data_IF_810302499102
#
_entry.id   IF_810302499102
#
_cell.length_a   1.000
_cell.length_b   1.000
_cell.length_c   1.000
_cell.angle_alpha   90.00
_cell.angle_beta   90.00
_cell.angle_gamma   90.00
#
_symmetry.space_group_name_H-M   'P 1'
#
loop_
_entity.id
_entity.type
_entity.pdbx_description
1 polymer ?
#
# COMPACT_ATOMS: atom_id res chain seq x y z
N UNK A 1 14.49 2.71 -13.30
CA UNK A 1 14.11 1.26 -13.28
C UNK A 1 13.13 1.03 -14.42
N UNK A 2 13.24 0.18 -15.11
CA UNK A 2 12.40 -0.32 -16.76
C UNK A 2 11.18 -1.07 -15.89
N UNK A 3 9.99 -0.86 -15.32
CA UNK A 3 9.01 -1.57 -14.69
C UNK A 3 8.67 -3.09 -15.69
N UNK A 4 8.93 -4.24 -14.95
CA UNK A 4 8.72 -5.30 -15.40
C UNK A 4 8.07 -6.46 -14.69
N UNK A 5 7.45 -7.16 -14.59
CA UNK A 5 6.69 -8.68 -13.95
C UNK A 5 8.12 -9.13 -13.78
N UNK A 6 8.04 -9.59 -12.26
CA UNK A 6 8.96 -10.50 -11.37
C UNK A 6 8.22 -11.84 -11.02
N UNK A 7 8.03 -12.89 -11.20
CA UNK A 7 7.66 -13.89 -10.44
C UNK A 7 8.21 -14.16 -9.33
N UNK A 8 7.25 -13.81 -8.12
CA UNK A 8 7.72 -14.04 -6.83
C UNK A 8 7.63 -15.27 -5.95
N UNK A 9 6.80 -16.41 -6.48
CA UNK A 9 6.05 -17.79 -6.30
C UNK A 9 5.20 -18.02 -7.52
N UNK A 10 5.51 -19.70 -7.70
CA UNK A 10 4.24 -19.79 -8.54
C UNK A 10 3.36 -18.98 -9.31
N UNK A 11 3.02 -18.76 -10.57
CA UNK A 11 2.27 -17.80 -10.99
C UNK A 11 1.37 -16.60 -10.33
N UNK A 12 2.66 -16.34 -9.30
CA UNK A 12 2.27 -14.97 -8.88
C UNK A 12 3.69 -13.94 -8.71
N UNK A 13 3.19 -13.32 -9.62
CA UNK A 13 3.68 -12.10 -9.95
C UNK A 13 3.45 -10.66 -9.59
N UNK A 14 4.79 -9.70 -9.17
CA UNK A 14 4.93 -8.48 -8.91
C UNK A 14 5.62 -7.57 -9.63
N UNK A 15 4.59 -6.49 -10.00
CA UNK A 15 5.47 -5.33 -10.95
C UNK A 15 5.85 -4.25 -10.44
N UNK A 16 6.75 -3.82 -10.05
CA UNK A 16 7.47 -2.58 -9.29
C UNK A 16 7.90 -1.41 -10.66
N UNK A 17 7.37 -0.05 -10.40
CA UNK A 17 7.16 1.05 -10.61
C UNK A 17 8.01 1.84 -10.16
N UNK A 18 9.07 3.07 -11.31
CA UNK A 18 9.99 3.57 -10.76
C UNK A 18 9.20 4.97 -9.75
N UNK A 19 8.01 4.97 -10.42
CA UNK A 19 7.06 6.40 -9.55
C UNK A 19 6.92 5.88 -8.25
N UNK A 20 7.20 6.28 -7.38
CA UNK A 20 6.97 5.78 -6.12
C UNK A 20 7.36 4.56 -5.38
N UNK A 21 8.13 4.01 -5.93
CA UNK A 21 8.74 2.75 -6.15
C UNK A 21 7.50 1.82 -5.83
N UNK A 22 6.18 2.14 -6.22
CA UNK A 22 4.88 1.33 -6.00
C UNK A 22 5.31 -0.32 -6.69
N UNK A 23 4.67 -1.31 -6.10
CA UNK A 23 4.13 -3.00 -6.33
C UNK A 23 3.04 -2.49 -6.63
N UNK A 24 2.88 -3.69 -7.23
CA UNK A 24 1.29 -4.25 -7.82
C UNK A 24 1.51 -5.40 -8.05
N UNK A 25 0.51 -6.32 -7.75
CA UNK A 25 0.36 -7.60 -7.95
C UNK A 25 -0.51 -8.18 -8.96
N UNK A 26 -0.34 -9.30 -9.43
CA UNK A 26 -1.33 -10.51 -10.40
C UNK A 26 -0.99 -12.02 -10.33
N UNK A 27 -2.10 -12.24 -9.56
CA UNK A 27 -2.00 -13.64 -9.38
C UNK A 27 -3.06 -14.58 -9.89
N UNK A 28 -2.33 -16.19 -10.70
CA UNK A 28 -2.96 -16.31 -11.89
C UNK A 28 -3.13 -18.10 -11.12
N UNK A 29 -4.28 -18.14 -11.85
CA UNK A 29 -4.92 -20.01 -11.54
C UNK A 29 -5.20 -20.13 -12.87
N UNK A 30 -6.05 -21.36 -13.15
CA UNK A 30 -6.84 -21.83 -13.90
C UNK A 30 -8.09 -21.22 -14.70
N UNK A 31 -7.52 -20.07 -15.51
CA UNK A 31 -8.59 -19.42 -16.52
C UNK A 31 -9.41 -18.24 -15.85
N UNK A 32 -8.04 -18.11 -14.99
CA UNK A 32 -8.86 -16.95 -13.78
C UNK A 32 -7.30 -15.86 -13.06
N UNK A 33 -7.39 -14.85 -13.08
CA UNK A 33 -6.51 -14.25 -12.31
C UNK A 33 -7.25 -12.66 -11.37
N UNK A 34 -6.47 -12.56 -10.10
CA UNK A 34 -6.82 -11.44 -9.53
C UNK A 34 -5.45 -10.21 -9.34
N UNK A 35 -6.10 -9.36 -9.60
CA UNK A 35 -4.71 -7.89 -9.57
C UNK A 35 -4.99 -7.67 -8.56
N UNK A 36 -3.90 -7.39 -7.68
CA UNK A 36 -3.61 -6.20 -6.42
C UNK A 36 -3.12 -5.03 -7.00
N UNK A 37 -4.24 -4.21 -6.36
CA UNK A 37 -3.55 -2.59 -6.25
C UNK A 37 -4.05 -2.19 -7.76
N UNK A 38 -4.50 -0.93 -8.70
CA UNK A 38 -4.48 -0.73 -9.62
C UNK A 38 -3.74 0.74 -10.62
N UNK A 39 -2.78 1.40 -9.71
CA UNK A 39 -2.10 2.72 -10.02
C UNK A 39 -2.55 3.90 -9.82
N UNK A 40 -2.09 5.45 -10.27
CA UNK A 40 -2.51 6.15 -9.35
C UNK A 40 -3.56 7.07 -10.48
N UNK A 41 -3.60 7.02 -11.49
CA UNK A 41 -4.50 7.30 -12.34
C UNK A 41 -4.94 6.07 -13.45
N UNK A 42 -6.08 6.74 -14.30
CA UNK A 42 -6.94 5.83 -15.09
C UNK A 42 -6.17 5.56 -16.64
N UNK A 43 -4.43 6.37 -16.53
CA UNK A 43 -4.12 6.42 -18.11
C UNK A 43 -2.83 4.94 -17.27
N UNK A 44 -2.41 5.13 -15.92
CA UNK A 44 -1.54 4.38 -15.28
C UNK A 44 -2.34 2.91 -14.82
N UNK A 45 -3.27 2.89 -14.40
CA UNK A 45 -4.14 1.85 -14.83
C UNK A 45 -4.45 0.86 -16.16
N UNK A 46 -4.74 1.75 -17.34
CA UNK A 46 -4.84 1.22 -18.40
C UNK A 46 -3.51 0.40 -19.19
N UNK A 47 -2.38 1.31 -18.59
CA UNK A 47 -1.19 0.70 -18.98
C UNK A 47 -1.19 -0.93 -18.11
N UNK A 48 -1.15 -1.15 -16.71
CA UNK A 48 -1.08 -1.93 -16.02
C UNK A 48 -1.60 -3.17 -16.91
N UNK A 49 -3.25 -2.61 -17.13
CA UNK A 49 -4.03 -3.51 -17.95
C UNK A 49 -3.19 -3.93 -18.96
N UNK A 50 -2.64 -2.93 -20.09
CA UNK A 50 -2.39 -3.70 -21.26
C UNK A 50 -1.03 -4.35 -21.03
N UNK A 51 -0.63 -4.40 -19.85
CA UNK A 51 0.94 -5.65 -19.37
C UNK A 51 0.17 -6.88 -18.94
N UNK A 52 -0.95 -7.15 -18.06
CA UNK A 52 -1.06 -7.94 -18.16
C UNK A 52 -2.14 -8.99 -18.49
N UNK A 53 -1.98 -7.59 -20.35
CA UNK A 53 -2.71 -8.74 -21.52
C UNK A 53 -1.88 -9.32 -22.00
N UNK A 54 -0.27 -9.00 -22.06
CA UNK A 54 0.55 -9.74 -22.45
C UNK A 54 0.95 -10.77 -21.90
N UNK A 55 0.23 -10.85 -20.73
CA UNK A 55 0.53 -12.16 -20.17
C UNK A 55 -0.68 -13.48 -19.81
N UNK A 56 -1.67 -12.97 -20.05
CA UNK A 56 -2.96 -13.69 -19.76
C UNK A 56 -4.05 -13.18 -20.37
N UNK A 57 -5.05 -14.07 -21.38
CA UNK A 57 -6.39 -13.93 -21.66
C UNK A 57 -7.27 -14.10 -20.76
N UNK A 58 -6.74 -14.60 -19.53
CA UNK A 58 -7.90 -14.81 -18.27
C UNK A 58 -8.43 -13.26 -18.10
N UNK A 59 -10.13 -13.68 -17.56
CA UNK A 59 -10.54 -12.51 -16.58
C UNK A 59 -10.15 -12.26 -15.56
N UNK A 60 -10.12 -11.53 -15.18
CA UNK A 60 -9.61 -10.86 -14.01
C UNK A 60 -10.62 -10.52 -12.87
N UNK A 61 -10.23 -10.17 -11.40
CA UNK A 61 -10.75 -9.51 -9.95
C UNK A 61 -9.86 -8.57 -10.22
N UNK A 62 -10.45 -7.51 -9.09
CA UNK A 62 -9.54 -6.57 -8.70
C UNK A 62 -9.60 -6.72 -7.26
N UNK A 63 -8.32 -6.85 -6.13
CA UNK A 63 -8.31 -6.33 -5.10
C UNK A 63 -7.65 -4.92 -4.76
N UNK A 64 -8.60 -3.90 -4.08
CA UNK A 64 -7.67 -2.98 -3.18
C UNK A 64 -7.30 -2.86 -1.93
N UNK A 65 -6.41 -3.16 -1.54
CA UNK A 65 -5.39 -2.78 -0.27
C UNK A 65 -5.73 -1.80 0.74
N UNK A 66 -5.86 -0.69 -0.06
CA UNK A 66 -6.28 0.57 0.85
C UNK A 66 -6.75 1.67 -0.08
N UNK A 67 -7.45 2.67 0.44
CA UNK A 67 -8.14 4.17 -0.39
C UNK A 67 -6.68 5.42 -0.98
N UNK A 68 -5.58 5.12 -0.97
CA UNK A 68 -4.43 5.88 -1.11
C UNK A 68 -4.74 6.13 -2.56
N UNK A 69 -4.16 6.73 -3.13
CA UNK A 69 -4.30 7.28 -4.50
C UNK A 69 -3.77 6.30 -5.59
N UNK A 70 -2.90 5.87 -5.08
CA UNK A 70 -1.45 5.26 -5.69
C UNK A 70 -1.79 3.72 -6.07
N UNK A 71 -2.61 3.32 -4.96
CA UNK A 71 -3.30 1.94 -5.51
C UNK A 71 -4.47 1.67 -5.95
N UNK A 72 -5.36 3.04 -6.02
CA UNK A 72 -6.62 2.68 -6.15
C UNK A 72 -7.23 3.67 -7.20
N UNK A 73 -6.45 4.82 -7.91
CA UNK A 73 -7.38 5.44 -8.76
C UNK A 73 -7.37 5.24 -10.43
N UNK A 74 -6.33 4.23 -10.07
CA UNK A 74 -6.54 3.51 -11.55
C UNK A 74 -7.45 2.49 -11.68
N UNK A 75 -8.55 2.34 -11.50
CA UNK A 75 -9.48 0.99 -11.52
C UNK A 75 -10.40 1.20 -12.21
N UNK A 76 -10.70 2.27 -12.66
CA UNK A 76 -11.25 2.59 -13.77
C UNK A 76 -11.30 1.67 -15.46
N UNK A 77 -9.96 1.26 -15.53
CA UNK A 77 -9.93 0.55 -16.71
C UNK A 77 -10.36 -1.21 -16.66
N UNK A 78 -10.37 -1.35 -15.20
CA UNK A 78 -10.96 -2.64 -14.56
C UNK A 78 -12.14 -3.03 -14.37
N UNK A 79 -13.12 -1.95 -15.17
CA UNK A 79 -14.26 -1.97 -14.71
C UNK A 79 -15.14 -3.34 -15.53
N UNK A 80 -16.31 -3.57 -14.63
CA UNK A 80 -16.70 -5.16 -15.62
C UNK A 80 -16.57 -6.13 -15.11
N UNK A 81 -16.05 -6.09 -14.28
CA UNK A 81 -15.45 -7.23 -13.04
C UNK A 81 -15.36 -6.89 -11.79
N UNK A 82 -15.48 -7.76 -10.65
CA UNK A 82 -15.53 -7.13 -9.33
C UNK A 82 -14.25 -6.66 -8.56
N UNK A 83 -15.05 -5.58 -8.25
CA UNK A 83 -13.49 -4.82 -7.27
C UNK A 83 -13.89 -5.17 -5.73
N UNK A 84 -12.83 -5.83 -5.08
CA UNK A 84 -12.69 -5.79 -3.66
C UNK A 84 -11.88 -5.01 -2.80
N UNK A 85 -12.27 -4.97 -2.07
CA UNK A 85 -11.77 -4.19 -0.68
C UNK A 85 -12.28 -3.87 0.33
N UNK A 86 -11.98 -3.43 1.71
CA UNK A 86 -12.16 -2.99 2.85
C UNK A 86 -13.54 -2.53 3.02
N UNK A 87 -14.45 -2.80 3.47
CA UNK A 87 -15.29 -1.26 3.83
C UNK A 87 -15.29 0.08 3.58
N UNK A 88 -14.22 0.19 4.68
CA UNK A 88 -13.77 1.42 4.50
C UNK A 88 -12.96 2.28 3.70
N UNK A 89 -12.41 1.42 3.16
CA UNK A 89 -11.52 1.75 1.49
C UNK A 89 -12.74 2.42 0.76
N UNK A 90 -13.87 1.39 0.50
CA UNK A 90 -14.91 2.32 0.16
C UNK A 90 -15.80 3.54 -0.05
N UNK A 91 -16.13 3.56 1.86
CA UNK A 91 -16.51 5.00 2.23
C UNK A 91 -15.21 5.94 2.25
N UNK A 92 -13.87 5.91 2.86
CA UNK A 92 -13.41 6.49 2.27
C UNK A 92 -12.90 7.68 0.47
N UNK A 93 -13.15 6.34 -0.68
CA UNK A 93 -12.74 7.07 -1.57
C UNK A 93 -14.81 7.70 -2.30
N UNK A 94 -15.36 7.32 -1.22
CA UNK A 94 -16.57 8.33 -1.57
C UNK A 94 -16.52 9.38 -0.69
N UNK A 95 -16.23 9.60 0.25
CA UNK A 95 -16.12 10.61 1.31
C UNK A 95 -15.23 12.08 0.76
N UNK A 96 -13.80 11.27 0.18
CA UNK A 96 -12.76 11.95 0.27
C UNK A 96 -11.99 12.09 -0.93
N UNK A 97 -12.63 10.87 -1.55
CA UNK A 97 -11.70 10.67 -3.06
C UNK A 97 -11.50 11.92 -3.80
N UNK A 98 -12.58 12.69 -3.92
CA UNK A 98 -12.48 13.89 -5.12
C UNK A 98 -11.32 15.34 -4.09
N UNK A 99 -11.59 15.25 -3.02
CA UNK A 99 -10.52 15.88 -2.38
C UNK A 99 -8.95 15.06 -2.36
N UNK A 100 -9.24 14.24 -2.30
CA UNK A 100 -7.38 13.45 -2.66
C UNK A 100 -7.10 13.34 -3.82
N UNK A 101 -7.77 13.37 -4.94
CA UNK A 101 -7.50 13.65 -6.04
C UNK A 101 -7.17 15.30 -6.67
N UNK A 102 -7.54 15.96 -5.96
CA UNK A 102 -7.24 17.69 -6.14
C UNK A 102 -6.00 17.53 -5.29
N UNK A 103 -5.82 17.22 -4.26
CA UNK A 103 -4.78 17.34 -3.59
C UNK A 103 -3.39 16.93 -4.14
N UNK A 104 -3.18 15.71 -4.53
CA UNK A 104 -2.34 14.60 -5.51
C UNK A 104 -2.04 15.64 -6.47
N UNK A 105 -2.77 15.93 -7.31
CA UNK A 105 -2.59 16.58 -8.53
C UNK A 105 -1.94 18.14 -8.44
N UNK A 106 -2.11 19.01 -7.21
CA UNK A 106 -1.56 19.50 -6.55
C UNK A 106 -0.15 19.43 -6.33
N UNK A 107 -0.25 18.86 -5.68
CA UNK A 107 1.72 18.02 -5.48
C UNK A 107 2.40 18.06 -6.38
N UNK A 108 2.04 17.08 -7.34
CA UNK A 108 2.52 16.67 -8.17
C UNK A 108 2.70 17.94 -9.65
N UNK A 109 2.12 18.90 -9.39
CA UNK A 109 2.12 20.19 -10.08
C UNK A 109 3.04 20.84 -9.39
N UNK A 110 3.21 21.25 -8.56
CA UNK A 110 4.21 21.68 -7.29
C UNK A 110 5.83 20.89 -7.46
N UNK A 111 5.63 19.57 -8.06
CA UNK A 111 6.78 19.08 -8.00
C UNK A 111 7.54 19.43 -9.63
N UNK A 112 6.85 20.09 -10.52
CA UNK A 112 6.87 20.51 -11.62
C UNK A 112 6.87 19.59 -12.40
N UNK A 113 5.91 18.21 -12.33
CA UNK A 113 5.53 17.12 -13.25
C UNK A 113 3.73 17.49 -13.66
N UNK A 114 3.69 18.56 -14.41
CA UNK A 114 2.06 18.53 -14.57
C UNK A 114 1.58 17.49 -15.53
N UNK A 115 2.01 16.83 -16.44
CA UNK A 115 1.74 15.56 -16.81
C UNK A 115 1.07 14.78 -16.10
N UNK A 116 1.98 14.33 -14.92
CA UNK A 116 0.94 13.22 -14.00
C UNK A 116 0.15 14.46 -12.98
N UNK A 117 0.23 15.26 -12.68
CA UNK A 117 -0.72 15.92 -12.17
C UNK A 117 -2.19 16.35 -13.33
N UNK A 118 -2.52 16.53 -14.17
CA UNK A 118 -2.84 16.25 -15.43
C UNK A 118 -3.74 15.42 -15.61
N UNK A 119 -3.05 13.88 -15.12
CA UNK A 119 -3.63 12.94 -15.46
C UNK A 119 -4.63 12.25 -14.17
N UNK A 120 -4.11 12.77 -12.96
CA UNK A 120 -4.61 12.80 -11.81
C UNK A 120 -5.73 13.59 -11.79
N UNK A 121 -5.64 14.31 -12.09
CA UNK A 121 -6.83 15.38 -11.82
C UNK A 121 -7.99 14.98 -13.08
N UNK A 122 -7.69 14.29 -14.07
CA UNK A 122 -8.96 13.88 -14.97
C UNK A 122 -9.57 12.48 -14.34
N UNK A 123 -8.68 11.45 -13.40
CA UNK A 123 -9.46 10.63 -13.36
C UNK A 123 -10.72 10.30 -12.76
N UNK A 124 -11.41 9.07 -12.67
CA UNK A 124 -12.76 9.14 -12.39
C UNK A 124 -12.51 8.49 -11.08
N UNK A 125 -12.96 8.63 -9.59
CA UNK A 125 -12.80 8.11 -8.63
C UNK A 125 -14.01 6.74 -8.60
N UNK A 126 -13.43 5.40 -8.53
CA UNK A 126 -13.82 4.26 -8.90
C UNK A 126 -14.08 3.81 -6.97
N UNK A 127 -15.46 4.08 -6.36
CA UNK A 127 -15.66 3.27 -5.22
C UNK A 127 -15.74 1.49 -5.38
N UNK A 128 -15.14 0.73 -4.71
CA UNK A 128 -15.13 -0.95 -5.25
C UNK A 128 -16.43 -0.93 -4.83
N UNK A 129 -17.06 -2.34 -5.56
CA UNK A 129 -18.24 -2.50 -5.42
C UNK A 129 -18.54 -4.14 -4.13
N UNK A 130 -17.25 -5.05 -4.56
CA UNK A 130 -17.64 -6.37 -3.38
C UNK A 130 -16.50 -5.84 -2.39
N UNK A 131 -17.20 -6.07 -1.01
CA UNK A 131 -16.36 -5.57 0.68
C UNK A 131 -16.11 -6.18 1.53
N UNK A 132 -15.48 -6.44 1.95
CA UNK A 132 -14.61 -7.16 3.39
C UNK A 132 -14.91 -6.57 4.27
N UNK A 133 -15.24 -6.59 5.36
CA UNK A 133 -15.39 -6.05 7.04
C UNK A 133 -14.54 -7.07 7.61
N UNK A 134 -14.27 -8.25 7.42
CA UNK A 134 -13.07 -9.10 8.12
C UNK A 134 -11.86 -9.74 7.58
N UNK A 135 -12.63 -10.76 6.92
CA UNK A 135 -12.34 -11.50 5.80
C UNK A 135 -13.49 -12.23 4.92
N UNK A 136 -12.79 -12.38 3.83
CA UNK A 136 -13.35 -13.09 2.25
C UNK A 136 -12.52 -14.34 1.59
N UNK A 137 -13.42 -15.38 0.86
CA UNK A 137 -11.96 -16.07 0.69
C UNK A 137 -12.65 -15.99 -0.86
N UNK A 138 -11.87 -15.97 -1.94
CA UNK A 138 -12.36 -16.04 -3.28
C UNK A 138 -11.17 -17.36 -4.11
N UNK A 139 -12.13 -17.90 -4.89
CA UNK A 139 -10.86 -18.83 -5.77
C UNK A 139 -10.59 -18.43 -7.16
N UNK A 140 -9.17 -18.15 -7.54
CA UNK A 140 -9.00 -17.65 -8.53
C UNK A 140 -8.86 -18.67 -9.43
N UNK A 141 -9.25 -19.15 -10.57
CA UNK A 141 -9.14 -20.56 -11.38
C UNK A 141 -8.79 -21.77 -10.73
N UNK A 142 -9.12 -21.83 -9.39
CA UNK A 142 -8.95 -23.21 -8.75
C UNK A 142 -8.24 -22.55 -7.25
N UNK A 143 -7.23 -21.83 -7.65
CA UNK A 143 -6.70 -20.85 -6.40
C UNK A 143 -6.86 -20.64 -5.58
N UNK A 144 -6.79 -20.95 -4.01
CA UNK A 144 -7.98 -20.38 -2.62
C UNK A 144 -6.53 -19.02 -2.34
N UNK A 145 -7.70 -17.60 -2.71
CA UNK A 145 -7.26 -16.42 -1.85
C UNK A 145 -7.68 -16.15 -0.91
N UNK A 146 -7.16 -15.51 0.02
CA UNK A 146 -7.98 -15.17 1.33
C UNK A 146 -7.64 -13.46 1.37
N UNK A 147 -8.85 -12.31 1.49
CA UNK A 147 -8.52 -11.04 1.81
C UNK A 147 -9.15 -11.14 3.07
N UNK A 148 -7.83 -10.42 3.96
CA UNK A 148 -8.29 -10.22 5.55
C UNK A 148 -7.78 -8.71 5.43
N UNK A 149 -8.75 -8.18 6.29
CA UNK A 149 -8.55 -6.65 7.32
C UNK A 149 -8.08 -7.33 8.45
N UNK A 150 -6.43 -6.62 8.93
CA UNK A 150 -6.27 -7.35 10.07
C UNK A 150 -5.90 -6.15 11.02
N UNK A 151 -7.08 -4.95 11.30
CA UNK A 151 -7.11 -4.06 11.90
C UNK A 151 -6.68 -2.94 11.27
N UNK A 152 -6.50 -1.74 11.88
CA UNK A 152 -6.01 -0.49 11.40
C UNK A 152 -4.43 -0.59 11.71
N UNK A 153 -3.89 -0.09 10.80
CA UNK A 153 -2.13 0.33 10.73
C UNK A 153 -1.94 1.52 9.97
N UNK A 154 -1.23 1.13 8.89
CA UNK A 154 -1.19 2.21 7.94
C UNK A 154 -2.18 2.84 7.17
N UNK A 155 -3.82 2.64 7.38
CA UNK A 155 -4.50 3.15 7.14
C UNK A 155 -5.45 2.75 8.20
N UNK A 156 -7.21 3.77 8.19
CA UNK A 156 -8.12 2.67 8.76
C UNK A 156 -8.76 1.56 7.85
N UNK A 157 -8.42 1.13 6.70
CA UNK A 157 -8.60 0.37 5.59
C UNK A 157 -7.84 -0.60 4.85
N UNK A 158 -6.63 -0.84 5.47
CA UNK A 158 -5.71 -1.90 5.14
C UNK A 158 -6.17 -2.98 5.13
N UNK A 159 -6.17 -3.72 3.70
CA UNK A 159 -6.35 -5.34 3.31
C UNK A 159 -5.66 -5.68 2.96
N UNK A 160 -5.39 -7.14 3.30
CA UNK A 160 -4.01 -8.10 3.21
C UNK A 160 -4.61 -9.05 1.78
N UNK A 161 -3.67 -9.22 1.21
CA UNK A 161 -4.23 -10.63 0.02
C UNK A 161 -3.09 -11.68 0.45
N UNK A 162 -3.74 -12.60 0.51
CA UNK A 162 -3.11 -13.92 1.23
C UNK A 162 -3.07 -14.89 0.11
N UNK A 163 -1.84 -15.69 -0.68
CA UNK A 163 -1.85 -16.55 -1.27
C UNK A 163 -1.66 -17.99 -0.57
N UNK A 164 -2.33 -18.69 -0.24
CA UNK A 164 -1.50 -19.74 1.12
C UNK A 164 -0.90 -20.92 0.01
N UNK A 165 -1.42 -21.51 -0.74
CA UNK A 165 -1.32 -22.41 -1.61
C UNK A 165 0.99 -21.98 -2.07
N UNK A 166 0.86 -20.62 -2.33
CA UNK A 166 2.13 -20.23 -2.94
C UNK A 166 2.92 -19.23 -1.49
N UNK A 167 2.84 -19.39 -0.56
CA UNK A 167 3.10 -18.72 0.47
C UNK A 167 3.59 -17.07 0.06
N UNK A 168 2.62 -16.41 -0.21
CA UNK A 168 2.69 -14.79 -0.38
C UNK A 168 1.06 -14.44 -0.11
N UNK A 169 2.02 -12.89 0.88
CA UNK A 169 0.71 -11.91 1.65
C UNK A 169 1.47 -10.83 0.63
N UNK A 170 0.11 -9.64 -0.03
CA UNK A 170 0.25 -8.42 -0.88
C UNK A 170 0.33 -7.91 0.40
N UNK A 171 0.95 -6.73 1.22
CA UNK A 171 0.42 -5.99 2.59
C UNK A 171 -0.23 -4.70 2.53
N UNK A 172 0.13 -4.46 1.49
CA UNK A 172 0.07 -3.11 0.52
C UNK A 172 1.20 -2.28 1.36
N UNK A 173 0.78 -1.02 2.44
CA UNK A 173 1.84 -0.08 2.70
C UNK A 173 1.74 -0.60 4.77
N UNK A 174 0.79 -1.78 5.07
CA UNK A 174 1.07 -2.14 6.23
C UNK A 174 2.76 -2.97 6.16
N UNK A 175 3.46 -3.33 5.36
CA UNK A 175 4.43 -3.52 5.00
C UNK A 175 5.71 -1.64 4.28
N UNK A 176 6.70 -1.47 4.42
CA UNK A 176 7.13 -0.83 3.98
C UNK A 176 8.37 -1.40 3.19
N UNK A 177 9.22 -0.94 2.16
CA UNK A 177 10.39 -1.29 1.63
C UNK A 177 11.22 -0.63 0.83
N UNK A 178 11.09 0.97 1.62
CA UNK A 178 11.94 2.02 0.38
C UNK A 178 12.16 3.07 0.86
N UNK A 179 11.42 3.47 1.89
CA UNK A 179 10.96 4.41 2.80
C UNK A 179 10.43 4.30 4.10
N UNK A 180 10.61 4.89 5.07
CA UNK A 180 10.59 5.23 6.70
C UNK A 180 8.83 5.18 6.19
N UNK A 181 7.94 4.43 6.47
CA UNK A 181 6.41 3.97 6.89
C UNK A 181 5.69 4.96 7.20
N UNK A 182 4.69 5.52 6.29
CA UNK A 182 3.75 6.96 6.51
C UNK A 182 2.68 6.93 7.65
N UNK A 183 2.37 7.96 7.94
CA UNK A 183 1.80 8.09 9.25
C UNK A 183 1.00 8.84 9.24
N UNK A 184 0.66 9.61 7.85
CA UNK A 184 -0.54 10.63 7.72
C UNK A 184 -1.99 10.60 7.83
N UNK A 185 -1.99 9.58 7.80
CA UNK A 185 -3.27 9.09 7.87
C UNK A 185 -3.53 7.33 9.02
N UNK A 186 -2.27 7.34 9.35
CA UNK A 186 -2.00 5.54 9.86
C UNK A 186 -2.88 5.86 11.38
N UNK A 187 -2.52 4.53 12.58
CA UNK A 187 -2.81 4.48 13.76
C UNK A 187 -1.89 3.99 14.33
N UNK A 188 -0.69 4.49 15.04
CA UNK A 188 -0.15 4.38 15.22
C UNK A 188 0.21 3.18 16.74
N UNK A 189 -1.19 3.35 17.43
CA UNK A 189 -0.43 2.62 18.02
C UNK A 189 -1.64 1.50 18.30
N UNK A 190 -2.45 1.23 16.98
CA UNK A 190 -2.61 -0.22 16.94
C UNK A 190 -2.25 -1.16 15.58
N UNK A 191 -1.29 -0.03 14.47
CA UNK A 191 -0.49 -0.73 13.47
C UNK A 191 0.14 -1.95 14.18
N UNK A 192 0.86 -2.01 15.42
CA UNK A 192 1.84 -2.92 15.72
C UNK A 192 1.08 -4.70 15.72
N UNK A 193 -0.26 -4.34 16.23
CA UNK A 193 -1.14 -5.73 16.46
C UNK A 193 -2.00 -5.82 15.23
N UNK A 194 -1.88 -4.93 14.12
CA UNK A 194 -2.19 -5.35 13.00
C UNK A 194 -1.14 -6.22 12.31
N UNK A 195 0.27 -5.37 11.97
CA UNK A 195 1.23 -6.50 11.70
C UNK A 195 1.93 -7.69 12.53
N UNK A 196 1.54 -7.81 13.80
CA UNK A 196 1.43 -9.23 13.94
C UNK A 196 0.81 -10.32 14.02
N UNK A 197 -0.85 -9.63 13.40
CA UNK A 197 -1.79 -10.49 12.80
C UNK A 197 -1.45 -11.23 11.29
N UNK A 198 -0.48 -10.09 10.45
CA UNK A 198 0.36 -10.41 9.56
C UNK A 198 1.35 -11.63 9.98
N UNK A 199 2.13 -11.56 10.79
CA UNK A 199 3.21 -12.19 10.70
C UNK A 199 2.22 -13.78 11.04
N UNK A 200 1.40 -13.76 11.91
CA UNK A 200 0.57 -14.91 12.34
C UNK A 200 -0.03 -15.10 11.00
N UNK A 201 -0.56 -14.80 9.73
CA UNK A 201 -0.82 -14.92 8.61
C UNK A 201 0.47 -15.81 7.98
N UNK A 202 1.66 -16.00 7.75
CA UNK A 202 2.79 -16.20 7.23
C UNK A 202 2.73 -17.22 7.96
N UNK A 203 2.62 -17.77 9.14
CA UNK A 203 2.79 -18.57 9.91
C UNK A 203 1.77 -19.82 9.55
N UNK A 204 0.91 -19.20 9.37
CA UNK A 204 -0.25 -20.22 8.91
C UNK A 204 0.08 -21.24 7.41
N UNK A 205 0.98 -21.14 6.58
CA UNK A 205 1.44 -21.92 5.79
C UNK A 205 0.22 -21.77 4.74
N UNK A 206 0.71 -23.08 3.93
CA UNK A 206 -0.34 -23.60 3.03
C UNK A 206 -1.48 -24.60 3.57
N UNK A 207 -1.20 -24.68 4.63
CA UNK A 207 -2.57 -25.60 5.14
C UNK A 207 -3.26 -25.01 6.30
N UNK A 208 -3.29 -23.80 6.79
CA UNK A 208 -3.65 -23.05 7.64
C UNK A 208 -5.46 -22.32 7.15
N UNK A 209 -5.91 -23.04 6.36
CA UNK A 209 -6.97 -22.56 5.67
C UNK A 209 -8.10 -23.33 6.55
N UNK A 210 -8.32 -23.75 6.75
CA UNK A 210 -9.16 -25.19 7.46
C UNK A 210 -9.82 -24.24 9.03
N UNK A 211 -9.99 -22.92 9.14
CA UNK A 211 -11.21 -22.73 10.17
C UNK A 211 -12.75 -22.34 9.22
N UNK A 212 -13.71 -22.86 10.04
CA UNK A 212 -14.86 -23.11 10.05
C UNK A 212 -15.88 -22.00 9.43
N UNK A 213 -16.31 -21.59 8.55
CA UNK A 213 -16.83 -21.08 7.56
C UNK A 213 -17.48 -19.78 8.23
N UNK A 214 -18.07 -18.56 7.09
CA UNK A 214 -19.21 -18.03 6.76
C UNK A 214 -19.03 -17.02 5.17
N UNK A 215 -19.64 -17.44 4.62
CA UNK A 215 -19.80 -17.00 3.37
C UNK A 215 -18.75 -17.54 2.40
N UNK A 216 -19.34 -18.99 1.59
CA UNK A 216 -18.76 -19.56 0.20
C UNK A 216 -19.50 -18.89 -0.80
N UNK A 217 -18.92 -17.42 -1.52
CA UNK A 217 -19.79 -17.14 -2.44
C UNK A 217 -18.95 -18.03 -3.75
N UNK A 218 -19.56 -18.97 -4.39
CA UNK A 218 -18.81 -19.32 -5.48
C UNK A 218 -19.34 -18.13 -6.59
N UNK A 219 -18.47 -18.11 -7.26
CA UNK A 219 -18.42 -17.32 -8.45
C UNK A 219 -19.35 -17.66 -9.91
N UNK A 220 -20.46 -17.75 -9.72
CA UNK A 220 -21.15 -18.22 -10.79
C UNK A 220 -22.22 -16.84 -11.13
N UNK A 221 -22.01 -16.43 -12.11
CA UNK A 221 -22.67 -15.24 -12.82
C UNK A 221 -24.18 -15.57 -12.81
N UNK A 222 -25.01 -14.57 -11.94
CA UNK A 222 -26.13 -13.77 -12.62
C UNK A 222 -26.30 -12.79 -11.71
N UNK A 223 -26.03 -11.63 -12.41
CA UNK A 223 -26.29 -9.97 -12.21
C UNK A 223 -27.85 -9.98 -11.77
N UNK A 224 -27.59 -9.03 -10.36
CA UNK A 224 -29.27 -8.19 -10.10
C UNK A 224 -29.12 -7.05 -10.08
N UNK A 225 -29.24 -5.94 -10.95
CA UNK A 225 -29.59 -4.75 -11.25
C UNK A 225 -30.44 -4.53 -10.21
N UNK A 226 -29.92 -3.06 -9.23
CA UNK A 226 -30.98 -2.41 -8.09
C UNK A 226 -31.67 -1.44 -9.00
N UNK A 227 -33.22 -2.30 -8.75
CA UNK A 227 -34.04 -1.04 -8.86
C UNK A 227 -34.45 0.60 -8.63
N UNK A 228 -34.95 1.24 -8.99
CA UNK A 228 -35.42 2.34 -8.78
C UNK A 228 -35.94 2.67 -7.81
N UNK A 229 -35.65 3.51 -6.93
CA UNK A 229 -37.42 3.83 -5.92
C UNK A 229 -36.76 4.75 -4.44
N UNK A 230 -37.15 6.02 -4.95
CA UNK A 230 -37.71 6.76 -4.02
C UNK A 230 -36.60 7.42 -2.33
N UNK A 231 -36.21 8.82 -2.54
CA UNK A 231 -35.87 9.76 -1.53
C UNK A 231 -36.95 9.84 -0.26
N UNK A 232 -36.01 9.96 0.77
CA UNK A 232 -36.49 11.59 1.36
C UNK A 232 -34.66 12.42 2.05
N UNK A 233 -34.84 13.79 1.97
CA UNK A 233 -35.02 14.01 3.11
C UNK A 233 -34.20 14.83 3.61
N UNK A 234 -34.22 16.74 3.48
CA UNK A 234 -33.44 17.42 4.05
C UNK A 234 -32.82 17.67 5.58
N UNK A 235 -32.10 17.44 5.61
CA UNK A 235 -30.80 18.15 7.25
C UNK A 235 -29.85 18.63 7.08
N UNK A 236 -29.84 19.70 8.17
CA UNK A 236 -29.19 21.00 7.98
C UNK A 236 -27.56 20.70 8.13
N UNK A 237 -26.86 21.21 7.95
CA UNK A 237 -25.21 21.45 8.36
C UNK A 237 -24.72 22.42 9.19
N UNK A 238 -24.02 21.66 10.09
CA UNK A 238 -23.08 23.00 10.74
C UNK A 238 -21.59 22.99 10.06
N UNK A 239 -21.41 24.62 9.94
CA UNK A 239 -19.98 24.64 9.83
C UNK A 239 -18.94 24.46 10.42
N UNK A 240 -17.77 24.62 9.39
CA UNK A 240 -16.64 23.96 10.37
C UNK A 240 -15.59 24.65 9.21
N UNK A 241 -14.79 25.85 9.67
CA UNK A 241 -13.82 26.17 9.01
C UNK A 241 -12.36 25.56 8.84
N UNK A 242 -11.81 25.51 7.49
CA UNK A 242 -10.64 24.31 6.94
C UNK A 242 -9.43 25.02 8.28
N UNK A 243 -8.70 24.32 8.92
CA UNK A 243 -7.39 23.84 9.31
C UNK A 243 -6.64 23.90 8.09
N UNK A 244 -5.70 24.76 8.70
CA UNK A 244 -4.70 24.88 7.43
C UNK A 244 -3.10 23.84 7.85
N UNK A 245 -3.00 22.59 6.62
CA UNK A 245 -1.87 21.99 7.02
C UNK A 245 -1.28 22.02 6.02
N UNK A 246 0.10 21.34 6.66
CA UNK A 246 1.40 21.88 5.51
C UNK A 246 1.42 20.27 4.47
N UNK A 247 1.77 20.86 3.40
CA UNK A 247 2.89 20.15 2.66
C UNK A 247 4.11 19.33 3.12
N UNK A 248 4.48 18.14 2.59
CA UNK A 248 5.65 17.22 2.46
C UNK A 248 6.92 18.26 1.96
N UNK A 249 7.60 18.18 2.74
CA UNK A 249 8.97 19.11 2.18
C UNK A 249 9.74 18.59 0.86
N UNK A 250 10.44 19.35 0.01
CA UNK A 250 11.05 18.90 -0.81
C UNK A 250 13.09 18.44 -0.78
N UNK A 251 12.92 17.03 -1.10
CA UNK A 251 14.47 17.31 -1.73
C UNK A 251 15.07 17.86 -2.35
N UNK A 252 15.87 18.98 -1.63
CA UNK A 252 16.74 19.88 -2.36
C UNK A 252 18.45 19.41 -2.60
N UNK A 253 18.54 18.82 -3.87
CA UNK A 253 19.77 18.55 -4.51
C UNK A 253 20.26 19.89 -5.16
N UNK A 254 21.55 20.31 -4.52
CA UNK A 254 22.16 22.02 -5.04
C UNK A 254 23.18 21.55 -5.95
N UNK A 255 23.12 22.49 -6.46
CA UNK A 255 24.49 22.46 -7.66
C UNK A 255 24.41 23.08 -8.86
N UNK A 256 24.58 24.08 -9.34
CA UNK A 256 26.26 25.20 -9.13
C UNK A 256 26.11 26.17 -10.14
N UNK A 257 27.05 27.07 -10.29
CA UNK A 257 28.29 27.27 -9.31
C UNK A 257 29.08 28.62 -9.80
N UNK A 258 30.20 29.28 -9.40
CA UNK A 258 30.98 30.11 -10.20
C UNK A 258 31.94 30.32 -9.03
N UNK A 259 33.68 30.36 -9.65
CA UNK A 259 34.63 30.19 -8.32
C UNK A 259 35.69 29.44 -8.68
N UNK A 260 36.70 30.02 -9.73
CA UNK A 260 38.21 29.26 -10.25
C UNK A 260 39.01 29.56 -8.79
N UNK A 261 39.89 28.33 -9.05
CA UNK A 261 40.95 28.24 -8.22
C UNK A 261 41.76 27.08 -8.45
N UNK A 262 43.22 27.23 -8.85
CA UNK A 262 44.43 26.11 -9.15
C UNK A 262 44.43 25.70 -7.72
N UNK A 263 45.11 24.59 -7.89
CA UNK A 263 46.17 23.72 -6.89
C UNK A 263 46.59 22.12 -7.10
N UNK A 264 47.37 21.39 -6.86
CA UNK A 264 48.11 20.31 -7.24
C UNK A 264 47.63 19.25 -6.28
N UNK A 265 47.68 18.21 -6.22
CA UNK A 265 48.04 17.03 -5.91
C UNK A 265 47.41 16.49 -4.09
N UNK A 266 47.01 15.39 -4.04
CA UNK A 266 47.85 14.26 -3.44
C UNK A 266 46.92 13.20 -3.53
N UNK A 267 47.54 11.85 -3.79
CA UNK A 267 46.85 10.34 -4.29
C UNK A 267 46.57 10.14 -2.56
N UNK A 268 45.19 9.32 -2.49
CA UNK A 268 44.88 8.00 -1.44
C UNK A 268 43.64 7.83 -1.50
N UNK A 269 43.77 6.54 -2.54
CA UNK A 269 42.52 5.18 -2.38
C UNK A 269 42.97 4.49 -1.03
N UNK A 270 41.83 4.06 -0.36
CA UNK A 270 41.32 2.89 0.21
C UNK A 270 40.35 2.20 -0.52
N UNK A 271 40.53 0.93 -1.38
CA UNK A 271 39.53 0.05 -1.65
C UNK A 271 38.88 -0.57 -0.01
N UNK A 272 37.50 -0.84 0.14
CA UNK A 272 37.20 -1.95 0.99
C UNK A 272 35.84 -2.47 0.87
N UNK A 273 35.54 -3.08 0.19
CA UNK A 273 34.30 -3.25 -0.46
C UNK A 273 33.88 -4.46 0.98
N UNK A 274 32.89 -4.90 1.61
CA UNK A 274 32.15 -5.85 1.74
C UNK A 274 30.64 -6.17 1.34
N UNK A 275 30.93 -6.91 -0.13
CA UNK A 275 29.84 -8.15 -0.14
C UNK A 275 28.67 -8.18 -0.54
N UNK A 276 28.56 -7.50 -1.63
CA UNK A 276 27.36 -7.85 -2.80
C UNK A 276 27.15 -9.60 -3.25
N UNK A 277 26.16 -10.11 -2.44
CA UNK A 277 25.75 -11.57 -2.61
C UNK A 277 24.60 -11.39 -3.68
N UNK A 278 24.88 -11.30 -4.75
CA UNK A 278 23.90 -11.75 -5.96
C UNK A 278 24.26 -13.43 -6.36
N UNK A 279 23.40 -13.49 -5.83
CA UNK A 279 22.82 -15.40 -6.75
C UNK A 279 21.91 -15.76 -6.86
N UNK A 280 20.79 -16.24 -8.02
CA UNK A 280 19.63 -16.62 -8.11
C UNK A 280 19.15 -17.93 -6.68
N UNK A 281 19.16 -17.84 -5.57
CA UNK A 281 18.80 -19.12 -4.79
C UNK A 281 17.19 -19.48 -5.00
N UNK A 282 16.85 -20.25 -5.82
CA UNK A 282 16.08 -21.80 -5.95
C UNK A 282 16.06 -21.88 -4.73
N UNK A 283 15.64 -21.70 -3.14
CA UNK A 283 15.21 -21.84 -2.05
C UNK A 283 13.86 -21.77 -2.15
N UNK A 284 13.04 -23.09 -1.87
CA UNK A 284 11.89 -23.58 -1.23
C UNK A 284 12.19 -22.83 0.57
N UNK A 285 12.42 -22.29 0.73
CA UNK A 285 12.73 -21.57 2.04
C UNK A 285 11.10 -21.24 3.18
N UNK A 286 10.78 -22.18 3.84
CA UNK A 286 9.71 -22.40 4.78
C UNK A 286 9.39 -20.89 5.81
N UNK A 287 9.67 -19.89 4.88
CA UNK A 287 9.18 -18.56 5.06
C UNK A 287 8.84 -17.62 3.84
N UNK A 288 7.37 -17.08 4.21
CA UNK A 288 6.63 -16.78 3.40
C UNK A 288 7.33 -15.42 2.59
N UNK A 289 6.76 -14.97 1.46
CA UNK A 289 7.14 -14.01 0.85
C UNK A 289 6.06 -12.96 0.85
N UNK A 290 6.63 -11.70 1.56
CA UNK A 290 5.46 -10.61 1.36
C UNK A 290 5.87 -9.53 0.64
N UNK A 291 4.47 -8.77 0.02
CA UNK A 291 4.52 -7.72 -0.79
C UNK A 291 4.25 -6.69 -0.64
N UNK A 292 5.27 -5.90 0.09
CA UNK A 292 4.76 -4.12 0.61
C UNK A 292 4.02 -3.84 -0.64
N UNK A 293 3.60 -2.18 -0.51
CA UNK A 293 3.21 -1.65 -1.33
C UNK A 293 3.81 -0.82 -2.24
N UNK A 294 4.75 -0.45 -1.36
CA UNK A 294 5.93 0.55 -2.08
C UNK A 294 7.26 -0.73 -1.88
N UNK A 295 8.56 -0.71 -2.77
CA UNK A 295 9.38 -1.46 -2.42
C UNK A 295 9.77 -2.90 -3.11
N UNK A 296 11.08 -3.31 -3.02
CA UNK A 296 11.34 -4.89 -3.18
C UNK A 296 10.46 -6.07 -2.47
N UNK A 297 9.56 -6.71 -2.93
CA UNK A 297 9.51 -8.02 -1.90
C UNK A 297 10.31 -8.60 -0.92
N UNK A 298 9.87 -8.91 0.22
CA UNK A 298 10.13 -9.22 1.92
C UNK A 298 10.27 -10.60 2.10
N UNK A 299 10.96 -10.81 3.35
CA UNK A 299 10.67 -12.34 3.72
C UNK A 299 9.83 -11.81 5.19
N UNK A 300 9.85 -12.71 5.86
CA UNK A 300 9.71 -13.15 7.18
C UNK A 300 10.44 -12.37 8.60
N UNK A 301 11.76 -12.03 8.04
CA UNK A 301 12.82 -11.52 8.93
C UNK A 301 12.51 -10.40 9.00
N UNK A 302 12.46 -9.77 7.72
CA UNK A 302 12.06 -8.00 7.56
C UNK A 302 10.69 -7.84 8.32
N UNK A 303 9.97 -8.11 8.02
CA UNK A 303 8.77 -8.07 8.57
C UNK A 303 8.47 -7.64 10.05
N UNK A 304 9.19 -8.82 10.86
CA UNK A 304 9.77 -9.33 12.17
C UNK A 304 10.33 -7.91 12.60
N UNK A 305 11.84 -7.21 12.33
CA UNK A 305 12.27 -6.68 12.18
C UNK A 305 11.41 -4.65 12.10
N UNK A 306 10.77 -4.95 10.88
CA UNK A 306 9.64 -3.66 11.01
C UNK A 306 8.59 -3.57 12.08
N UNK A 307 7.82 -4.87 12.48
CA UNK A 307 7.20 -4.77 13.67
C UNK A 307 7.70 -4.35 14.47
N UNK A 308 8.97 -4.64 15.02
CA UNK A 308 9.65 -4.65 16.06
C UNK A 308 10.16 -2.63 16.15
N UNK A 309 10.62 -2.30 14.98
CA UNK A 309 10.26 -0.93 14.44
C UNK A 309 9.29 0.30 15.04
N UNK A 310 7.74 -0.28 14.06
CA UNK A 310 6.53 0.26 14.72
C UNK A 310 6.27 -0.07 15.99
N UNK A 311 6.60 -1.24 16.29
CA UNK A 311 6.52 -1.31 18.27
C UNK A 311 6.83 0.11 18.87
N UNK A 312 8.34 0.48 18.29
CA UNK A 312 9.50 1.03 19.41
C UNK A 312 8.57 2.52 19.31
N UNK A 313 8.12 2.80 18.44
CA UNK A 313 7.65 3.93 17.79
C UNK A 313 6.42 4.28 18.77
N UNK A 314 4.92 3.11 18.29
CA UNK A 314 3.91 3.35 19.17
C UNK A 314 4.56 3.27 20.60
N UNK A 315 5.35 2.20 21.21
CA UNK A 315 5.70 2.62 22.71
C UNK A 315 6.19 4.28 22.98
N UNK A 316 6.97 5.05 22.58
CA UNK A 316 7.08 6.33 22.33
C UNK A 316 5.74 7.43 22.34
N UNK A 317 4.91 7.18 21.23
CA UNK A 317 3.58 8.13 21.36
C UNK A 317 2.96 7.26 22.74
N UNK A 318 2.47 6.18 23.48
CA UNK A 318 1.78 6.15 24.38
C UNK A 318 2.37 6.52 25.60
N UNK A 319 3.94 6.93 25.86
CA UNK A 319 4.51 7.42 27.06
C UNK A 319 4.46 9.08 26.35
N UNK A 320 4.87 9.90 25.17
CA UNK A 320 4.11 11.23 25.12
C UNK A 320 2.65 11.48 25.15
N UNK A 321 2.01 10.75 24.88
CA UNK A 321 0.14 11.14 25.33
C UNK A 321 -0.23 10.74 26.95
N UNK A 322 0.79 9.76 27.69
CA UNK A 322 0.91 9.86 29.17
C UNK A 322 1.83 10.75 29.90
N UNK A 323 2.26 11.75 29.12
CA UNK A 323 2.94 12.73 29.89
C UNK A 323 4.21 12.33 29.99
N UNK A 324 4.71 11.07 30.27
CA UNK A 324 5.96 10.34 30.57
C UNK A 324 7.01 10.37 29.81
N UNK A 325 6.92 11.05 28.74
CA UNK A 325 8.23 11.68 27.79
C UNK A 325 7.58 13.04 26.90
N UNK A 326 8.49 14.08 26.65
CA UNK A 326 8.68 14.93 26.27
C UNK A 326 8.54 14.55 24.12
N UNK A 327 8.28 15.00 23.70
CA UNK A 327 7.72 14.86 22.09
C UNK A 327 9.38 14.98 21.72
N UNK A 328 9.90 15.81 22.41
CA UNK A 328 11.69 15.95 21.69
C UNK A 328 12.38 15.04 22.09
N UNK A 329 12.21 14.53 23.32
CA UNK A 329 13.05 13.55 24.09
C UNK A 329 12.42 11.70 22.75
N UNK A 330 11.26 11.81 22.41
CA UNK A 330 10.59 10.70 21.60
C UNK A 330 11.30 10.83 20.47
N UNK A 331 11.47 11.47 20.02
CA UNK A 331 11.90 12.18 18.22
C UNK A 331 13.59 11.70 18.73
N UNK A 332 14.16 11.83 19.73
CA UNK A 332 15.91 11.42 19.72
C UNK A 332 15.72 9.82 19.80
N UNK A 333 14.58 9.27 20.49
CA UNK A 333 14.69 7.90 20.56
C UNK A 333 14.33 6.54 19.61
N UNK A 334 13.31 7.52 18.82
CA UNK A 334 12.58 7.10 17.69
C UNK A 334 13.62 6.18 16.78
N UNK A 335 13.51 4.60 16.05
CA UNK A 335 13.80 4.13 15.42
C UNK A 335 14.12 4.87 13.93
N UNK A 336 12.87 6.05 13.46
CA UNK A 336 12.42 6.32 12.46
C UNK A 336 12.76 7.99 12.40
N UNK A 337 13.37 8.37 11.74
CA UNK A 337 13.46 10.33 11.05
C UNK A 337 12.74 11.02 12.18
N UNK A 338 12.77 12.41 12.01
CA UNK A 338 12.02 13.09 12.73
C UNK A 338 10.90 13.59 12.59
N UNK A 339 10.94 13.31 11.17
CA UNK A 339 9.48 13.83 10.38
C UNK A 339 8.57 12.84 10.92
N UNK A 340 9.01 11.45 10.19
CA UNK A 340 8.04 10.24 10.08
C UNK A 340 7.50 10.24 11.51
N UNK A 341 8.52 10.36 12.93
CA UNK A 341 8.06 10.27 14.40
C UNK A 341 7.20 11.63 14.62
N UNK A 342 7.76 12.64 14.09
CA UNK A 342 6.82 13.90 14.66
C UNK A 342 5.26 13.53 14.20
N UNK A 343 4.95 13.14 12.70
CA UNK A 343 3.87 12.92 12.36
C UNK A 343 3.08 12.24 13.00
N UNK A 344 3.90 10.64 13.75
CA UNK A 344 2.94 9.47 14.43
C UNK A 344 2.94 9.92 15.77
N UNK A 345 3.46 10.85 16.62
CA UNK A 345 2.88 11.34 17.71
C UNK A 345 2.17 12.51 17.57
N UNK A 346 1.89 13.44 16.64
CA UNK A 346 0.86 14.15 16.36
C UNK A 346 -0.75 13.03 16.16
N UNK A 347 -0.62 12.15 14.82
CA UNK A 347 -1.61 10.80 15.12
C UNK A 347 -2.02 10.55 16.52
N UNK A 348 -1.34 10.00 17.52
CA UNK A 348 -1.62 9.27 18.69
C UNK A 348 -1.75 10.46 19.88
N UNK A 349 -1.90 11.76 19.47
CA UNK A 349 -2.02 12.40 20.63
C UNK A 349 -3.53 13.63 20.13
N UNK A 350 -3.93 13.46 19.17
CA UNK A 350 -4.54 14.00 18.43
C UNK A 350 -4.98 15.37 18.14
N UNK A 351 -3.28 15.79 18.50
CA UNK A 351 -3.09 17.01 18.07
C UNK A 351 -3.12 17.15 16.30
N UNK A 352 -4.49 17.87 15.37
CA UNK A 352 -4.49 17.90 14.34
C UNK A 352 -4.04 18.99 13.89
#
# INVERSE_FOLDING_TARGET
MEARWVEVADRVLVRRYAELDLSVGLVMGDGGCLVVDTRGDERQGAELLSEIRKITRDPWTVAITHSHFDHSFGTRPFLGRPVWAHEGCRADLVENGDRAREEWARYYRDLGRPDIADDIARTEIVPPDHLVTDRARLVVGGRPVVLAHLGRGHSGNDLVVHVPDAGVIFAGDLVENGAPPAYEDAYPLEWPATVAGLLDLLDDGPGGATGPGNGDTPISGSVSSPGSGSSPGSISSPSSSPGSISSPSSISGSGSGSGSGSGDTIVSDPTSDPGRVTGPGHGHGHGGTVVPGHGDPVDRAFVVSQHAEISALARLCERVTAGLLSPADAVRLSPYPEETTGIALGRATGHR
#
